data_IF_502467753898
#
_entry.id   IF_502467753898
#
_cell.length_a   1.000
_cell.length_b   1.000
_cell.length_c   1.000
_cell.angle_alpha   90.00
_cell.angle_beta   90.00
_cell.angle_gamma   90.00
#
_symmetry.space_group_name_H-M   'P 1'
#
loop_
_entity.id
_entity.type
_entity.pdbx_description
1 polymer ?
#
# COMPACT_ATOMS: atom_id res chain seq x y z
N UNK A 1 -5.25 23.95 -4.63
CA UNK A 1 -3.93 24.28 -3.81
C UNK A 1 -3.61 22.90 -4.12
N UNK A 2 -3.99 21.34 -3.37
CA UNK A 2 -3.00 20.69 -3.57
C UNK A 2 -2.69 19.53 -5.04
N UNK A 3 -3.83 20.00 -6.01
CA UNK A 3 -3.34 19.54 -7.27
C UNK A 3 -2.38 20.18 -8.11
N UNK A 4 -2.53 21.72 -7.80
CA UNK A 4 -1.73 22.44 -8.27
C UNK A 4 -0.17 22.78 -7.79
N UNK A 5 0.30 21.86 -6.34
CA UNK A 5 1.46 21.76 -5.94
C UNK A 5 2.03 20.58 -6.20
N UNK A 6 1.29 19.57 -6.31
CA UNK A 6 1.77 18.46 -6.71
C UNK A 6 2.02 18.80 -8.06
N UNK A 7 1.55 19.08 -8.80
CA UNK A 7 1.94 19.70 -10.46
C UNK A 7 3.02 20.20 -10.79
N UNK A 8 3.37 21.52 -9.69
CA UNK A 8 4.45 22.22 -9.35
C UNK A 8 5.49 21.32 -9.13
N UNK A 9 5.58 20.37 -7.77
CA UNK A 9 6.65 19.66 -7.82
C UNK A 9 6.80 18.35 -8.59
N UNK A 10 6.34 17.73 -9.94
CA UNK A 10 6.20 16.61 -10.54
C UNK A 10 7.73 18.11 -11.69
N UNK A 11 6.87 19.08 -11.62
CA UNK A 11 7.41 19.83 -13.30
C UNK A 11 8.88 19.91 -12.50
N UNK A 12 9.47 20.45 -11.18
CA UNK A 12 10.71 20.42 -10.78
C UNK A 12 11.43 18.96 -11.22
N UNK A 13 11.05 17.92 -10.67
CA UNK A 13 11.78 16.85 -10.38
C UNK A 13 11.44 16.01 -12.04
N UNK A 14 10.60 16.35 -12.99
CA UNK A 14 10.66 15.91 -13.97
C UNK A 14 11.81 16.97 -14.74
N UNK A 15 12.13 18.01 -14.95
CA UNK A 15 12.79 18.95 -15.72
C UNK A 15 14.46 18.60 -15.67
N UNK A 16 14.33 18.43 -14.35
CA UNK A 16 15.84 18.08 -13.39
C UNK A 16 15.99 16.57 -14.32
N UNK A 17 15.54 15.72 -14.02
CA UNK A 17 15.28 14.24 -14.34
C UNK A 17 16.26 14.05 -16.04
N UNK A 18 14.88 14.84 -16.86
CA UNK A 18 15.28 14.73 -18.09
C UNK A 18 16.40 15.26 -19.06
N UNK A 19 17.56 15.62 -17.50
CA UNK A 19 18.61 16.50 -18.34
C UNK A 19 19.80 16.46 -17.39
N UNK A 20 20.73 15.44 -17.92
CA UNK A 20 21.93 14.82 -17.31
C UNK A 20 22.89 16.00 -16.94
N UNK A 21 23.51 17.58 -17.28
CA UNK A 21 23.79 18.36 -16.78
C UNK A 21 22.99 18.77 -15.82
N UNK A 22 21.55 18.59 -15.33
CA UNK A 22 21.20 19.15 -13.72
C UNK A 22 21.24 18.03 -13.11
N UNK A 23 21.06 16.75 -13.47
CA UNK A 23 21.25 16.05 -12.30
C UNK A 23 22.54 16.13 -12.08
N UNK A 24 23.88 15.90 -12.28
CA UNK A 24 25.03 16.35 -12.25
C UNK A 24 25.07 17.94 -11.63
N UNK A 25 24.44 18.60 -11.64
CA UNK A 25 24.20 19.77 -10.56
C UNK A 25 23.57 19.85 -9.67
N UNK A 26 22.84 18.73 -9.55
CA UNK A 26 21.78 19.00 -8.37
C UNK A 26 22.51 17.56 -7.33
N UNK A 27 23.21 17.19 -7.46
CA UNK A 27 24.17 16.16 -7.04
C UNK A 27 25.75 16.73 -6.60
N UNK A 28 26.02 17.91 -7.36
CA UNK A 28 26.61 18.89 -6.71
C UNK A 28 25.72 19.52 -5.63
N UNK A 29 24.79 20.02 -5.79
CA UNK A 29 24.54 20.72 -4.51
C UNK A 29 23.87 19.83 -3.25
N UNK A 30 23.54 19.08 -3.85
CA UNK A 30 23.07 18.16 -2.60
C UNK A 30 23.72 17.00 -2.11
N UNK A 31 24.94 16.99 -2.04
CA UNK A 31 26.23 16.29 -1.97
C UNK A 31 25.54 14.87 -1.93
N UNK A 32 25.68 14.59 -4.02
CA UNK A 32 25.21 12.83 -3.89
C UNK A 32 23.71 12.64 -3.77
N UNK A 33 22.98 13.47 -3.09
CA UNK A 33 21.48 13.04 -2.91
C UNK A 33 20.14 12.86 -3.89
N UNK A 34 19.46 12.43 -4.13
CA UNK A 34 18.56 12.60 -5.02
C UNK A 34 17.13 12.62 -4.63
N UNK A 35 16.68 12.84 -5.83
CA UNK A 35 14.75 13.98 -5.64
C UNK A 35 14.09 12.34 -6.36
N UNK A 36 13.28 12.39 -5.27
CA UNK A 36 11.88 10.80 -5.54
C UNK A 36 11.14 11.73 -6.84
N UNK A 37 10.54 10.79 -7.43
CA UNK A 37 10.20 10.89 -8.59
C UNK A 37 8.77 10.04 -8.54
N UNK A 38 7.74 10.97 -8.89
CA UNK A 38 6.12 10.63 -8.49
C UNK A 38 5.94 9.47 -9.72
N UNK A 39 5.27 8.47 -9.33
CA UNK A 39 5.07 7.30 -10.04
C UNK A 39 3.76 7.72 -11.04
N UNK A 40 3.58 7.08 -11.85
CA UNK A 40 2.27 7.21 -12.42
C UNK A 40 1.40 6.71 -11.84
N UNK A 41 1.32 5.55 -11.58
CA UNK A 41 0.25 4.95 -10.63
C UNK A 41 -0.17 4.82 -9.53
N UNK A 42 1.18 5.45 -8.79
CA UNK A 42 1.20 5.70 -7.26
C UNK A 42 0.67 7.00 -6.70
N UNK A 43 -0.77 7.69 -6.19
CA UNK A 43 -0.76 8.99 -5.64
C UNK A 43 0.12 9.05 -4.59
N UNK A 44 1.02 8.19 -3.66
CA UNK A 44 1.34 8.11 -2.34
C UNK A 44 2.79 8.92 -2.61
N UNK A 45 3.13 8.58 -3.94
CA UNK A 45 4.28 8.58 -4.28
C UNK A 45 4.99 10.28 -4.86
N UNK A 46 3.58 10.93 -4.86
CA UNK A 46 3.41 12.28 -5.01
C UNK A 46 3.82 13.27 -3.88
N UNK A 47 3.33 12.75 -2.75
CA UNK A 47 3.41 13.45 -1.09
C UNK A 47 5.08 13.01 -0.79
N UNK A 48 5.57 11.95 -1.59
CA UNK A 48 6.62 11.40 -1.09
C UNK A 48 7.95 12.20 -1.57
N UNK A 49 7.47 12.85 -2.91
CA UNK A 49 8.42 13.87 -3.94
C UNK A 49 8.18 14.95 -3.21
N UNK A 50 7.24 15.47 -2.66
CA UNK A 50 6.79 17.06 -2.18
C UNK A 50 7.78 17.07 -0.59
N UNK A 51 7.74 15.72 -0.40
CA UNK A 51 8.30 15.63 1.33
C UNK A 51 10.05 15.92 0.78
N UNK A 52 10.36 15.35 -0.01
CA UNK A 52 12.11 15.48 -0.33
C UNK A 52 12.16 16.23 -1.20
N UNK A 53 11.43 17.14 -1.72
CA UNK A 53 12.03 18.86 -2.32
C UNK A 53 11.96 19.67 -1.13
N UNK A 54 10.55 19.26 -0.08
CA UNK A 54 11.35 19.88 1.05
C UNK A 54 12.80 20.07 1.95
N UNK A 55 12.44 18.76 2.23
CA UNK A 55 13.77 18.41 2.72
C UNK A 55 15.30 18.96 2.17
N UNK A 56 14.72 18.92 0.63
CA UNK A 56 16.23 19.69 -0.58
C UNK A 56 16.36 21.21 -0.75
N UNK A 57 15.11 21.75 -0.22
CA UNK A 57 14.71 22.85 0.15
C UNK A 57 15.78 24.52 -0.27
N UNK A 58 16.69 24.19 0.67
CA UNK A 58 17.77 24.80 1.25
C UNK A 58 18.92 24.39 -0.41
N UNK A 59 19.25 23.10 -0.67
CA UNK A 59 20.11 22.52 -1.95
C UNK A 59 19.57 23.32 -3.32
N UNK A 60 18.20 22.95 -3.37
CA UNK A 60 17.41 23.61 -4.63
C UNK A 60 17.08 24.85 -4.91
N UNK A 61 17.21 26.13 -3.48
CA UNK A 61 17.47 26.95 -3.94
C UNK A 61 18.50 27.19 -4.37
N UNK A 62 19.39 26.95 -3.68
CA UNK A 62 21.09 27.45 -3.49
C UNK A 62 21.30 27.04 -5.45
N UNK A 63 20.93 25.68 -6.24
CA UNK A 63 20.86 25.74 -6.97
C UNK A 63 20.40 26.15 -8.48
N UNK A 64 19.33 26.72 -8.02
CA UNK A 64 18.59 27.58 -8.95
C UNK A 64 18.88 29.07 -8.88
N UNK A 65 19.40 29.87 -7.97
CA UNK A 65 20.48 30.75 -7.59
C UNK A 65 21.62 30.94 -8.40
N UNK A 66 22.17 30.13 -8.90
CA UNK A 66 23.76 29.77 -8.47
C UNK A 66 24.19 30.49 -9.96
N UNK A 67 25.22 30.88 -10.08
CA UNK A 67 25.74 30.98 -11.77
C UNK A 67 26.36 29.64 -12.42
N UNK A 68 26.35 29.26 -12.14
CA UNK A 68 25.95 27.72 -12.80
C UNK A 68 25.10 27.64 -13.18
N UNK A 69 23.87 27.76 -12.65
CA UNK A 69 22.59 27.41 -13.17
C UNK A 69 22.34 28.50 -14.29
N UNK A 70 22.87 29.89 -13.86
CA UNK A 70 22.34 31.25 -14.85
C UNK A 70 23.37 31.10 -16.08
N UNK A 71 24.14 30.55 -16.06
CA UNK A 71 25.08 30.81 -17.32
C UNK A 71 24.52 29.43 -17.73
N UNK A 72 23.68 27.99 -17.78
CA UNK A 72 23.73 27.42 -18.26
C UNK A 72 22.67 27.41 -19.37
N UNK A 73 22.40 26.62 -20.54
CA UNK A 73 21.40 26.78 -21.61
C UNK A 73 19.97 26.26 -21.35
N UNK A 74 20.15 25.68 -19.72
CA UNK A 74 18.85 25.80 -19.62
C UNK A 74 17.77 26.56 -18.71
N UNK A 75 18.82 27.38 -18.21
CA UNK A 75 18.31 28.62 -17.60
C UNK A 75 17.53 29.00 -18.80
N UNK A 76 17.52 29.52 -19.29
CA UNK A 76 17.10 30.61 -20.59
C UNK A 76 16.10 29.71 -21.32
N UNK A 77 15.91 28.92 -21.59
CA UNK A 77 14.49 28.01 -21.56
C UNK A 77 13.12 28.61 -20.72
N UNK A 78 12.40 28.03 -21.87
CA UNK A 78 10.45 28.62 -20.89
C UNK A 78 10.41 27.76 -20.22
N UNK A 79 10.77 26.57 -20.08
CA UNK A 79 10.59 25.47 -19.06
C UNK A 79 11.45 25.48 -17.40
N UNK A 80 13.07 25.86 -17.70
CA UNK A 80 13.58 26.50 -17.20
C UNK A 80 13.78 27.35 -16.27
N UNK A 81 13.19 28.76 -16.69
CA UNK A 81 12.50 29.70 -15.91
C UNK A 81 11.04 29.93 -14.98
N UNK A 82 10.12 28.84 -15.93
CA UNK A 82 9.18 28.50 -15.41
C UNK A 82 9.45 27.29 -13.77
N UNK A 83 10.57 26.77 -13.75
CA UNK A 83 11.08 25.90 -12.77
C UNK A 83 11.46 26.50 -12.02
N UNK A 84 12.72 27.64 -12.14
CA UNK A 84 13.21 28.36 -11.54
C UNK A 84 12.54 29.71 -10.75
N UNK A 85 11.47 30.15 -10.82
CA UNK A 85 10.38 30.97 -10.41
C UNK A 85 9.21 29.78 -9.61
N UNK A 86 9.42 28.52 -9.82
CA UNK A 86 8.73 28.24 -8.91
C UNK A 86 9.45 27.71 -7.59
N UNK A 87 10.61 26.82 -7.81
CA UNK A 87 11.81 26.63 -6.74
C UNK A 87 12.21 28.28 -6.19
N UNK A 88 11.72 29.43 -6.57
CA UNK A 88 12.01 30.91 -5.85
C UNK A 88 10.75 31.29 -5.82
N UNK A 89 9.41 30.73 -5.72
CA UNK A 89 8.29 31.31 -5.16
C UNK A 89 7.99 30.44 -3.91
N UNK A 90 8.51 31.82 -2.75
CA UNK A 90 7.98 31.28 -1.11
C UNK A 90 6.38 30.50 -1.17
N UNK A 91 5.40 31.15 -1.83
CA UNK A 91 4.07 30.98 -1.55
C UNK A 91 4.06 29.33 -1.89
N UNK A 92 5.11 28.76 -3.38
CA UNK A 92 4.97 27.42 -3.49
C UNK A 92 5.56 26.28 -2.33
N UNK A 93 6.35 26.66 -1.66
CA UNK A 93 6.85 26.25 -0.25
C UNK A 93 6.02 26.18 1.01
N UNK A 94 5.17 27.33 0.87
CA UNK A 94 4.12 27.33 1.71
C UNK A 94 2.96 26.72 1.81
N UNK A 95 2.48 26.21 0.69
CA UNK A 95 1.34 25.26 0.58
C UNK A 95 1.78 24.24 0.10
N UNK A 96 3.55 23.88 -0.22
CA UNK A 96 3.60 22.50 -0.13
C UNK A 96 3.74 21.82 1.40
N UNK A 97 4.26 22.59 2.26
CA UNK A 97 4.25 22.14 4.10
C UNK A 97 2.78 22.31 4.02
N UNK A 98 1.71 22.37 3.86
CA UNK A 98 0.47 22.93 4.36
C UNK A 98 0.01 21.11 3.42
N UNK A 99 0.56 21.31 2.26
CA UNK A 99 -0.31 19.87 1.93
C UNK A 99 0.18 18.21 2.67
N UNK A 100 1.66 18.51 2.92
CA UNK A 100 2.43 17.64 3.71
C UNK A 100 1.72 17.41 5.36
N UNK A 101 1.45 18.56 5.74
CA UNK A 101 0.61 18.31 7.09
C UNK A 101 -0.67 17.56 6.92
N UNK A 102 -1.70 18.03 6.43
CA UNK A 102 -2.83 16.83 5.51
C UNK A 102 -2.50 15.88 5.66
N UNK A 103 -1.58 15.10 4.55
CA UNK A 103 -1.12 13.94 3.68
C UNK A 103 -0.21 13.27 4.41
N UNK A 104 0.16 13.57 5.28
CA UNK A 104 2.02 12.86 5.74
C UNK A 104 0.77 11.62 6.93
N UNK A 105 0.16 12.16 7.94
CA UNK A 105 -0.52 11.17 9.00
C UNK A 105 -1.51 10.03 7.99
N UNK A 106 -1.90 10.23 7.20
CA UNK A 106 -2.52 9.86 6.29
C UNK A 106 -1.91 8.50 5.40
N UNK A 107 -0.51 9.29 4.98
CA UNK A 107 -0.14 8.18 4.47
C UNK A 107 0.92 7.44 5.23
N UNK A 108 1.02 7.76 6.46
CA UNK A 108 1.77 6.02 7.63
C UNK A 108 0.47 5.27 7.61
N UNK A 109 -0.40 6.09 7.73
CA UNK A 109 -1.83 5.08 8.03
C UNK A 109 -2.00 3.64 6.93
N UNK A 110 -1.53 4.73 5.06
CA UNK A 110 -1.79 3.71 4.10
C UNK A 110 -0.52 3.01 4.38
N UNK A 111 0.42 3.44 4.81
CA UNK A 111 1.99 2.50 4.47
C UNK A 111 1.92 0.92 5.77
N UNK A 112 1.22 1.62 7.01
CA UNK A 112 0.48 0.34 7.75
C UNK A 112 -0.40 -0.40 7.20
N UNK A 113 -1.43 -0.62 6.99
CA UNK A 113 -2.34 -1.17 5.87
C UNK A 113 -1.66 -1.83 4.71
N UNK A 114 -0.68 -1.50 3.73
CA UNK A 114 -0.17 -2.18 2.28
C UNK A 114 1.15 -2.89 3.32
N UNK A 115 1.17 -2.91 4.32
CA UNK A 115 1.92 -3.89 4.88
C UNK A 115 2.17 -5.02 4.97
N UNK A 116 3.70 -5.96 4.62
CA UNK A 116 3.09 -7.21 3.98
C UNK A 116 3.93 -8.28 5.78
N UNK A 117 3.89 -7.05 6.40
CA UNK A 117 4.21 -7.62 7.82
C UNK A 117 3.50 -8.15 8.92
N UNK A 118 2.19 -7.24 9.27
CA UNK A 118 1.36 -7.38 10.25
C UNK A 118 0.02 -7.30 9.48
N UNK A 119 -1.26 -8.06 9.58
CA UNK A 119 -2.02 -7.86 9.34
C UNK A 119 -2.90 -6.39 10.35
N UNK A 120 -3.77 -5.56 9.42
CA UNK A 120 -3.79 -4.05 10.04
C UNK A 120 -4.69 -3.98 10.30
N UNK A 121 -5.70 -5.21 10.48
CA UNK A 121 -7.19 -5.18 10.70
C UNK A 121 -7.67 -4.83 12.20
N UNK A 122 -6.55 -5.07 13.11
CA UNK A 122 -7.01 -4.77 14.74
C UNK A 122 -6.58 -3.62 14.62
N UNK A 123 -6.05 -2.88 13.58
CA UNK A 123 -5.18 -1.66 14.08
C UNK A 123 -5.85 -0.04 13.20
N UNK A 124 -6.35 -0.60 11.88
CA UNK A 124 -6.75 0.80 10.90
C UNK A 124 -7.90 1.82 12.04
N UNK A 125 -8.57 0.97 12.79
CA UNK A 125 -9.36 2.44 13.19
C UNK A 125 -8.88 3.03 14.31
N UNK A 126 -8.16 2.68 15.22
CA UNK A 126 -7.05 3.68 15.88
C UNK A 126 -6.20 4.46 15.11
N UNK A 127 -5.62 3.70 14.18
CA UNK A 127 -4.42 4.43 13.19
C UNK A 127 -5.29 5.92 12.53
N UNK A 128 -6.54 5.53 12.35
CA UNK A 128 -7.16 6.61 11.27
C UNK A 128 -7.83 7.94 12.81
N UNK A 129 -7.72 7.14 13.30
CA UNK A 129 -8.33 8.46 14.93
C UNK A 129 -6.75 8.94 15.18
N UNK A 130 -6.08 8.58 15.32
CA UNK A 130 -4.95 9.17 15.54
C UNK A 130 -4.19 9.63 14.28
N UNK A 131 -4.65 9.40 12.89
CA UNK A 131 -4.10 10.39 12.47
C UNK A 131 -4.82 11.83 12.31
N UNK A 132 -5.86 11.39 12.41
CA UNK A 132 -7.24 12.56 12.44
C UNK A 132 -6.48 13.11 13.74
N UNK A 133 -6.04 13.17 14.58
CA UNK A 133 -5.51 13.87 15.75
C UNK A 133 -4.05 14.80 15.67
N UNK A 134 -3.11 13.84 14.70
CA UNK A 134 -1.97 14.75 14.41
C UNK A 134 -2.36 15.72 13.20
N UNK A 135 -3.32 15.43 12.62
CA UNK A 135 -3.75 16.53 11.42
C UNK A 135 -4.12 17.82 12.19
N UNK A 136 -4.95 17.40 13.12
CA UNK A 136 -5.35 18.70 14.09
C UNK A 136 -4.26 19.26 14.65
N UNK A 137 -3.06 18.52 15.36
CA UNK A 137 -1.85 19.39 15.88
C UNK A 137 -1.16 19.53 14.95
N UNK A 138 -0.99 19.21 13.99
CA UNK A 138 -0.33 20.30 12.91
C UNK A 138 -0.67 21.47 12.16
N UNK A 139 -1.93 21.39 12.28
CA UNK A 139 -2.05 22.86 12.40
C UNK A 139 -2.30 23.86 13.54
N UNK A 140 -1.86 23.43 14.30
CA UNK A 140 -1.56 23.81 15.69
C UNK A 140 -3.17 24.39 16.07
N UNK A 141 -4.06 23.20 15.65
CA UNK A 141 -5.20 23.01 16.70
C UNK A 141 -6.26 24.02 16.03
N UNK A 142 -6.19 24.96 14.48
CA UNK A 142 -6.88 26.00 14.10
C UNK A 142 -8.22 25.17 13.17
N UNK A 143 -8.87 25.16 13.93
CA UNK A 143 -10.22 24.69 13.46
C UNK A 143 -10.46 25.07 12.00
N UNK A 144 -10.73 26.27 11.39
CA UNK A 144 -10.88 26.33 10.53
C UNK A 144 -9.84 26.19 9.36
N UNK A 145 -8.60 25.52 9.69
CA UNK A 145 -7.37 25.14 8.45
C UNK A 145 -7.70 23.12 8.43
N UNK A 146 -8.37 23.05 9.96
CA UNK A 146 -7.99 21.07 9.47
C UNK A 146 -9.42 20.17 9.46
N UNK A 147 -10.72 21.45 9.95
CA UNK A 147 -11.99 21.01 10.08
C UNK A 147 -12.33 20.54 7.67
N UNK A 148 -11.76 20.76 6.95
CA UNK A 148 -12.34 20.63 5.73
C UNK A 148 -11.91 19.11 5.34
N UNK A 149 -10.75 19.03 5.85
CA UNK A 149 -9.71 17.56 5.80
C UNK A 149 -10.56 16.62 6.49
N UNK A 150 -11.00 16.72 7.54
CA UNK A 150 -11.45 15.92 8.50
C UNK A 150 -13.08 15.67 7.81
N UNK A 151 -13.64 16.40 7.60
CA UNK A 151 -15.13 16.52 6.27
C UNK A 151 -15.04 15.59 5.16
N UNK A 152 -13.55 15.55 4.84
CA UNK A 152 -13.74 14.88 3.82
C UNK A 152 -13.12 13.29 4.26
N UNK A 153 -12.43 13.21 5.05
CA UNK A 153 -12.08 11.98 5.68
C UNK A 153 -13.28 11.39 5.98
N UNK A 154 -14.03 11.64 7.35
CA UNK A 154 -14.67 11.11 7.75
C UNK A 154 -16.17 10.74 6.91
N UNK A 155 -16.33 11.94 5.53
CA UNK A 155 -16.97 11.19 4.21
C UNK A 155 -17.05 9.83 4.00
N UNK A 156 -15.56 9.84 3.45
CA UNK A 156 -15.14 8.44 3.01
C UNK A 156 -14.86 7.46 3.90
N UNK A 157 -14.64 7.89 5.29
CA UNK A 157 -14.63 6.70 5.94
C UNK A 157 -16.10 5.87 6.06
N UNK A 158 -16.90 6.82 6.55
CA UNK A 158 -18.53 6.26 6.46
C UNK A 158 -18.49 5.81 5.22
N UNK A 159 -18.42 5.82 4.32
CA UNK A 159 -19.24 5.39 2.62
C UNK A 159 -18.89 4.31 2.89
N UNK A 160 -17.18 4.38 2.96
CA UNK A 160 -16.13 3.05 2.58
C UNK A 160 -14.99 1.89 3.01
N UNK A 161 -15.17 2.66 4.46
CA UNK A 161 -13.75 1.72 5.36
C UNK A 161 -14.85 1.61 6.66
N UNK A 162 -15.89 2.06 7.03
CA UNK A 162 -16.77 2.18 8.21
C UNK A 162 -17.53 1.11 8.13
N UNK A 163 -17.07 0.05 8.51
CA UNK A 163 -17.35 -1.87 8.26
C UNK A 163 -17.84 -2.38 9.67
N UNK A 164 -18.61 -2.85 10.17
CA UNK A 164 -18.53 -3.68 10.71
C UNK A 164 -17.56 -4.60 11.27
N UNK A 165 -16.40 -5.13 10.34
CA UNK A 165 -15.24 -5.69 10.66
C UNK A 165 -14.49 -4.67 11.20
N UNK A 166 -14.15 -3.74 11.02
CA UNK A 166 -13.21 -2.99 11.25
C UNK A 166 -13.19 -2.62 12.82
N UNK A 167 -14.93 -1.96 13.51
CA UNK A 167 -14.85 -2.48 14.63
C UNK A 167 -14.80 -3.80 15.48
N UNK A 168 -14.98 -4.90 14.80
CA UNK A 168 -14.73 -6.06 15.01
C UNK A 168 -13.10 -6.33 15.90
N UNK A 169 -12.46 -6.02 14.63
CA UNK A 169 -11.01 -5.98 14.50
C UNK A 169 -10.06 -4.67 16.26
N UNK A 170 -10.48 -3.65 15.92
CA UNK A 170 -10.41 -2.80 16.94
C UNK A 170 -10.62 -3.43 18.51
N UNK A 171 -12.26 -3.68 18.50
CA UNK A 171 -12.57 -4.85 20.10
C UNK A 171 -11.94 -5.34 20.40
N UNK A 172 -11.44 -6.44 19.59
CA UNK A 172 -11.37 -7.34 19.90
C UNK A 172 -9.38 -7.89 19.89
N UNK A 173 -8.70 -6.43 19.64
CA UNK A 173 -7.37 -6.82 19.89
C UNK A 173 -6.76 -5.94 21.16
N UNK A 174 -6.07 -6.99 21.62
CA UNK A 174 -5.61 -7.01 23.47
C UNK A 174 -4.46 -6.03 23.24
N UNK A 175 -4.11 -5.50 22.36
CA UNK A 175 -3.10 -4.46 22.45
C UNK A 175 -4.29 -3.28 22.56
N UNK A 176 -4.64 -2.49 22.04
CA UNK A 176 -6.02 -1.65 22.02
C UNK A 176 -6.86 -1.89 22.97
N UNK A 177 -7.30 -2.90 23.00
CA UNK A 177 -8.65 -2.93 24.11
C UNK A 177 -8.24 -3.28 25.61
N UNK A 178 -6.67 -3.44 26.09
CA UNK A 178 -6.73 -3.52 27.40
C UNK A 178 -5.65 -2.00 27.33
N UNK A 179 -5.48 -0.77 26.33
CA UNK A 179 -4.88 0.49 27.23
C UNK A 179 -5.80 0.99 28.35
N UNK A 180 -5.22 1.87 28.76
CA UNK A 180 -5.96 2.44 29.81
C UNK A 180 -7.06 3.60 29.24
N UNK A 181 -6.86 4.02 28.21
CA UNK A 181 -7.68 5.14 27.18
C UNK A 181 -8.89 4.21 26.47
N UNK A 182 -8.42 3.33 26.25
CA UNK A 182 -9.42 2.39 25.27
C UNK A 182 -10.95 2.78 25.51
N UNK A 183 -11.81 2.93 24.78
CA UNK A 183 -13.52 3.50 24.64
C UNK A 183 -13.86 2.84 23.26
N UNK A 184 -14.47 1.18 24.07
CA UNK A 184 -15.40 1.01 22.87
C UNK A 184 -17.04 2.12 22.92
N UNK A 185 -17.27 3.04 22.02
CA UNK A 185 -17.95 3.81 21.77
C UNK A 185 -19.49 3.07 21.65
N UNK A 186 -20.54 3.47 21.04
CA UNK A 186 -21.33 2.80 20.53
C UNK A 186 -21.59 2.15 19.52
N UNK A 187 -20.57 3.16 18.88
CA UNK A 187 -20.47 2.62 17.03
C UNK A 187 -19.60 1.45 16.64
N UNK A 188 -18.60 1.17 17.81
CA UNK A 188 -17.63 0.20 18.28
C UNK A 188 -18.14 -0.86 18.49
N UNK A 189 -19.47 -1.07 19.62
CA UNK A 189 -19.80 -2.33 20.22
C UNK A 189 -20.90 -2.70 18.91
N UNK A 190 -21.93 -1.87 18.63
CA UNK A 190 -22.93 -2.35 17.77
C UNK A 190 -22.35 -2.86 16.24
N UNK A 191 -21.10 -2.39 15.71
CA UNK A 191 -19.96 -2.87 14.56
C UNK A 191 -19.49 -4.14 14.88
N UNK A 192 -18.50 -4.38 16.08
CA UNK A 192 -18.66 -5.91 16.40
C UNK A 192 -19.65 -7.04 17.05
N UNK A 193 -21.05 -6.76 17.27
CA UNK A 193 -21.87 -7.42 17.26
C UNK A 193 -22.51 -7.47 15.98
N UNK A 194 -22.68 -6.20 15.20
CA UNK A 194 -23.17 -6.87 13.44
C UNK A 194 -22.12 -7.76 13.33
N UNK A 195 -20.49 -7.77 13.17
CA UNK A 195 -19.60 -8.57 12.46
C UNK A 195 -19.91 -10.04 13.36
N UNK A 196 -20.01 -10.33 14.42
CA UNK A 196 -20.37 -11.27 15.29
C UNK A 196 -21.44 -11.99 14.42
N UNK A 197 -22.47 -11.49 14.27
CA UNK A 197 -24.15 -12.52 14.15
C UNK A 197 -23.72 -12.66 12.63
N UNK A 198 -23.33 -11.67 11.83
CA UNK A 198 -22.78 -12.21 10.24
C UNK A 198 -22.09 -13.59 10.30
N UNK A 199 -20.73 -13.59 10.74
CA UNK A 199 -20.02 -14.21 10.84
C UNK A 199 -20.40 -15.71 11.46
N UNK A 200 -21.55 -15.59 12.46
CA UNK A 200 -21.77 -16.13 12.65
C UNK A 200 -23.33 -17.30 11.94
N UNK A 201 -23.03 -16.79 10.90
CA UNK A 201 -24.61 -16.83 9.82
C UNK A 201 -26.00 -16.73 10.45
N UNK A 202 -26.00 -15.68 11.88
CA UNK A 202 -27.36 -15.75 12.27
C UNK A 202 -27.79 -16.54 13.37
N UNK A 203 -26.97 -17.40 14.14
CA UNK A 203 -26.75 -18.56 14.55
C UNK A 203 -26.57 -17.68 15.82
N UNK A 204 -28.07 -17.44 16.55
CA UNK A 204 -27.38 -16.64 18.04
C UNK A 204 -27.90 -17.25 19.13
N UNK A 205 -27.58 -18.78 19.50
CA UNK A 205 -26.65 -19.82 20.87
C UNK A 205 -25.41 -19.54 20.56
N UNK A 206 -24.75 -19.69 19.27
CA UNK A 206 -23.22 -19.35 19.31
C UNK A 206 -22.92 -17.91 19.57
N UNK A 207 -23.89 -17.05 18.90
CA UNK A 207 -23.64 -15.41 19.37
C UNK A 207 -23.82 -15.19 20.66
N UNK A 208 -24.58 -15.73 21.64
CA UNK A 208 -24.93 -15.44 22.81
C UNK A 208 -23.67 -16.14 23.65
N UNK A 209 -23.15 -17.44 22.97
CA UNK A 209 -22.04 -17.93 23.96
C UNK A 209 -20.78 -17.39 23.90
N UNK A 210 -20.79 -16.52 22.68
CA UNK A 210 -19.40 -15.56 22.21
C UNK A 210 -19.45 -14.52 23.21
N UNK A 211 -20.69 -13.80 23.04
CA UNK A 211 -20.98 -12.75 24.24
C UNK A 211 -20.79 -12.87 25.64
N UNK A 212 -21.13 -14.07 26.37
CA UNK A 212 -20.65 -14.25 27.59
C UNK A 212 -19.57 -14.81 27.63
N UNK A 213 -18.34 -15.29 26.73
CA UNK A 213 -17.22 -15.48 26.75
C UNK A 213 -16.11 -13.99 26.23
N UNK A 214 -17.05 -12.66 26.10
CA UNK A 214 -16.65 -11.17 25.59
C UNK A 214 -16.17 -10.87 26.86
N UNK A 215 -17.27 -11.28 28.03
CA UNK A 215 -17.60 -10.60 29.41
C UNK A 215 -15.97 -10.79 29.75
N UNK A 216 -15.78 -12.04 30.17
CA UNK A 216 -14.25 -12.52 30.88
C UNK A 216 -13.06 -12.07 29.83
N UNK A 217 -13.10 -11.81 28.51
CA UNK A 217 -12.26 -10.78 28.14
C UNK A 217 -11.97 -9.71 28.55
N UNK A 218 -12.80 -9.17 28.37
CA UNK A 218 -13.34 -7.37 29.07
C UNK A 218 -13.50 -6.99 30.45
N UNK A 219 -13.07 -8.14 31.21
CA UNK A 219 -13.04 -8.57 32.55
C UNK A 219 -11.45 -8.75 32.77
N UNK A 220 -10.68 -9.39 32.30
CA UNK A 220 -9.95 -9.79 32.34
C UNK A 220 -9.46 -11.24 33.23
N UNK A 221 -10.88 -11.30 33.31
CA UNK A 221 -10.90 -12.69 34.13
C UNK A 221 -10.01 -14.06 33.57
N UNK A 222 -9.75 -15.18 34.51
CA UNK A 222 -9.09 -15.84 34.10
C UNK A 222 -7.27 -15.58 33.55
N UNK A 223 -7.02 -16.51 32.53
CA UNK A 223 -6.00 -16.47 31.90
C UNK A 223 -5.93 -15.03 31.17
N UNK A 224 -7.04 -14.36 30.57
CA UNK A 224 -6.50 -13.31 30.25
C UNK A 224 -5.81 -12.13 31.30
N UNK A 225 -6.25 -12.39 32.37
CA UNK A 225 -5.38 -11.26 33.78
C UNK A 225 -4.23 -11.74 34.00
N UNK A 226 -3.75 -13.07 33.49
CA UNK A 226 -2.12 -13.65 34.32
C UNK A 226 -1.07 -12.86 33.83
N UNK A 227 -0.35 -11.96 34.63
CA UNK A 227 1.06 -11.76 33.97
C UNK A 227 1.36 -12.19 33.10
N UNK A 228 1.08 -13.23 32.78
CA UNK A 228 2.25 -14.01 31.34
C UNK A 228 1.09 -13.09 30.22
N UNK A 229 -0.31 -13.11 29.99
CA UNK A 229 -0.92 -12.56 29.27
C UNK A 229 -1.05 -10.78 29.10
N UNK A 230 -0.52 -10.26 30.56
CA UNK A 230 -0.52 -9.53 30.24
C UNK A 230 1.16 -8.64 30.32
N UNK A 231 2.08 -9.20 29.63
CA UNK A 231 3.43 -9.17 29.34
C UNK A 231 3.17 -9.49 27.92
N UNK A 232 2.34 -10.61 27.39
CA UNK A 232 2.61 -10.89 26.21
C UNK A 232 1.87 -10.01 25.47
N UNK A 233 1.06 -8.75 25.61
CA UNK A 233 0.80 -7.61 25.14
C UNK A 233 2.07 -6.83 24.29
N UNK A 234 3.01 -7.12 25.11
CA UNK A 234 3.96 -5.90 24.55
C UNK A 234 4.90 -7.04 23.05
N UNK A 235 4.59 -8.09 23.08
CA UNK A 235 6.07 -9.20 22.38
C UNK A 235 4.98 -10.04 21.43
N UNK A 236 3.64 -10.00 21.51
CA UNK A 236 2.75 -10.94 20.72
C UNK A 236 2.12 -9.79 19.51
N UNK A 237 1.57 -10.47 18.58
CA UNK A 237 0.82 -9.62 17.31
C UNK A 237 -0.91 -10.23 18.12
N UNK A 238 -1.62 -9.51 18.00
CA UNK A 238 -3.07 -9.69 18.38
C UNK A 238 -3.43 -11.14 18.34
N UNK A 239 -3.07 -11.74 16.89
CA UNK A 239 -3.59 -13.35 16.96
C UNK A 239 -2.33 -14.17 17.34
N UNK A 240 -1.38 -14.37 18.01
CA UNK A 240 -0.42 -14.81 18.55
C UNK A 240 -0.93 -14.91 20.13
N UNK A 241 -1.20 -13.23 20.20
CA UNK A 241 -1.81 -13.58 21.34
C UNK A 241 -3.26 -14.05 22.09
N UNK A 242 -3.86 -14.10 21.19
CA UNK A 242 -5.66 -15.29 20.96
C UNK A 242 -5.24 -16.40 21.32
N UNK A 243 -4.11 -17.05 20.26
CA UNK A 243 -3.21 -18.74 20.12
C UNK A 243 -2.94 -18.80 21.50
N UNK A 244 -2.06 -17.78 22.05
CA UNK A 244 -1.75 -18.26 23.18
C UNK A 244 -2.41 -18.22 24.74
N UNK A 245 -3.54 -17.41 24.84
CA UNK A 245 -4.18 -17.15 26.18
C UNK A 245 -5.59 -17.36 25.81
N UNK A 246 -6.55 -17.96 24.75
CA UNK A 246 -7.88 -17.68 24.29
C UNK A 246 -7.72 -19.24 24.61
N UNK A 247 -7.23 -20.12 25.31
CA UNK A 247 -7.98 -21.79 24.85
C UNK A 247 -9.10 -22.22 25.70
N UNK A 248 -9.23 -21.52 26.74
CA UNK A 248 -10.42 -21.00 27.83
C UNK A 248 -11.77 -20.79 27.02
N UNK A 249 -11.33 -20.18 25.97
CA UNK A 249 -12.80 -19.27 25.22
C UNK A 249 -12.69 -19.71 23.82
N UNK A 250 -12.88 -21.22 23.33
CA UNK A 250 -12.23 -21.49 22.03
C UNK A 250 -13.18 -21.05 21.02
N UNK A 251 -14.48 -20.62 21.09
CA UNK A 251 -15.69 -19.59 20.01
C UNK A 251 -15.08 -18.71 19.94
N UNK A 252 -14.89 -17.48 21.20
CA UNK A 252 -14.61 -16.47 20.75
C UNK A 252 -12.98 -16.79 20.23
N UNK A 253 -12.18 -17.30 20.94
CA UNK A 253 -10.38 -17.38 20.30
C UNK A 253 -10.42 -17.28 18.63
N UNK A 254 -11.64 -18.34 18.07
CA UNK A 254 -11.54 -18.83 16.96
C UNK A 254 -12.22 -17.12 16.16
N UNK A 255 -12.80 -16.42 16.87
CA UNK A 255 -13.57 -15.37 15.87
C UNK A 255 -12.82 -14.45 15.65
N UNK A 256 -12.11 -13.91 17.32
CA UNK A 256 -11.09 -13.05 17.33
C UNK A 256 -9.72 -13.61 16.15
N UNK A 257 -9.44 -14.73 16.07
CA UNK A 257 -7.99 -14.98 15.49
C UNK A 257 -8.49 -14.81 14.34
N UNK A 258 -9.84 -15.10 13.57
CA UNK A 258 -10.37 -15.13 12.05
C UNK A 258 -10.53 -13.29 11.58
N UNK A 259 -10.48 -12.39 12.66
CA UNK A 259 -10.95 -11.40 12.43
C UNK A 259 -9.48 -10.50 12.37
N UNK A 260 -8.51 -10.99 13.39
CA UNK A 260 -7.50 -10.09 13.32
C UNK A 260 -6.43 -10.60 12.21
N UNK A 261 -6.79 -11.76 11.65
CA UNK A 261 -5.67 -12.38 10.72
C UNK A 261 -5.86 -11.66 9.25
N UNK A 262 -7.12 -10.67 9.43
CA UNK A 262 -7.38 -9.91 7.56
C UNK A 262 -6.96 -8.78 7.50
N UNK A 263 -6.45 -8.62 6.03
CA UNK A 263 -6.01 -7.16 5.98
C UNK A 263 -6.66 -6.31 5.48
N UNK A 264 -6.87 -5.17 5.26
CA UNK A 264 -7.13 -4.08 5.42
C UNK A 264 -7.23 -3.61 3.59
N UNK A 265 -6.32 -4.21 3.24
CA UNK A 265 -6.74 -3.67 1.50
C UNK A 265 -6.24 -5.13 0.99
N UNK A 266 -6.69 -4.42 -1.10
CA UNK A 266 -6.16 -5.97 -1.76
C UNK A 266 -5.41 -5.49 -2.48
N UNK A 267 -4.28 -4.75 -1.89
CA UNK A 267 -2.59 -4.43 -2.20
C UNK A 267 -1.77 -5.39 -2.05
N UNK A 268 -1.73 -6.42 -1.58
CA UNK A 268 -1.35 -7.69 -1.25
C UNK A 268 -1.83 -8.57 -2.80
N UNK A 269 -3.27 -8.56 -3.08
CA UNK A 269 -3.44 -9.19 -4.67
C UNK A 269 -2.63 -8.31 -5.60
N UNK A 270 -2.82 -7.02 -5.78
CA UNK A 270 -2.67 -6.35 -6.58
C UNK A 270 -0.66 -6.08 -6.71
N UNK A 271 -0.21 -6.44 -6.02
CA UNK A 271 1.15 -6.97 -6.10
C UNK A 271 1.55 -8.07 -6.99
N UNK A 272 0.65 -8.91 -6.29
CA UNK A 272 0.79 -10.10 -7.23
C UNK A 272 0.64 -10.35 -8.74
N UNK A 273 -0.52 -9.53 -9.19
CA UNK A 273 -0.74 -8.94 -11.21
C UNK A 273 0.45 -8.63 -11.52
N UNK A 274 1.78 -7.82 -10.85
CA UNK A 274 2.68 -7.48 -10.86
C UNK A 274 3.37 -8.85 -11.50
N UNK A 275 3.27 -9.57 -10.32
CA UNK A 275 4.23 -11.18 -10.47
C UNK A 275 3.49 -11.97 -11.77
N UNK A 276 2.34 -12.32 -11.79
CA UNK A 276 1.55 -12.57 -12.88
C UNK A 276 1.63 -12.01 -14.56
N UNK A 277 1.80 -10.82 -14.30
CA UNK A 277 2.41 -9.84 -16.02
C UNK A 277 3.75 -10.60 -16.22
N UNK A 278 4.88 -10.22 -15.10
CA UNK A 278 6.44 -10.82 -15.93
C UNK A 278 6.06 -12.26 -16.00
N UNK A 279 5.30 -12.93 -15.43
CA UNK A 279 5.54 -14.87 -15.94
C UNK A 279 4.71 -15.21 -17.25
N UNK A 280 3.50 -14.26 -17.30
CA UNK A 280 2.44 -14.31 -18.78
C UNK A 280 2.63 -13.29 -19.48
N UNK A 281 4.05 -13.25 -20.43
CA UNK A 281 4.21 -12.27 -21.37
C UNK A 281 3.72 -12.93 -22.98
N UNK A 282 3.35 -12.14 -24.15
CA UNK A 282 3.45 -12.65 -25.06
C UNK A 282 3.84 -13.87 -25.55
N UNK A 283 5.31 -13.90 -24.94
CA UNK A 283 6.31 -15.20 -25.75
C UNK A 283 6.03 -16.34 -24.60
N UNK A 284 5.52 -16.34 -23.37
CA UNK A 284 5.63 -17.47 -22.54
C UNK A 284 3.53 -17.37 -22.03
N UNK A 285 2.88 -17.33 -23.32
CA UNK A 285 1.66 -17.47 -22.99
C UNK A 285 0.85 -19.26 -22.88
N UNK A 286 1.33 -19.98 -23.07
CA UNK A 286 1.48 -21.28 -22.86
C UNK A 286 1.23 -21.68 -21.97
N UNK A 287 1.89 -21.23 -20.48
CA UNK A 287 1.75 -22.18 -19.35
C UNK A 287 0.19 -22.47 -18.78
N UNK A 288 0.47 -23.35 -18.30
CA UNK A 288 -0.85 -24.13 -17.66
C UNK A 288 -0.81 -23.51 -16.40
N UNK A 289 -1.99 -22.72 -16.63
CA UNK A 289 -2.62 -22.22 -14.93
C UNK A 289 -2.03 -22.73 -13.30
N UNK A 290 -2.42 -23.59 -13.21
CA UNK A 290 -2.11 -23.78 -12.09
C UNK A 290 -0.19 -23.92 -12.23
N UNK A 291 0.58 -24.23 -13.03
CA UNK A 291 2.05 -23.87 -12.98
C UNK A 291 2.33 -22.55 -13.10
N UNK A 292 1.54 -21.88 -13.61
CA UNK A 292 1.27 -20.23 -13.29
C UNK A 292 1.27 -19.69 -12.15
N UNK A 293 0.41 -20.25 -11.39
CA UNK A 293 0.20 -19.92 -10.08
C UNK A 293 1.16 -20.36 -8.99
N UNK A 294 1.98 -21.48 -9.10
CA UNK A 294 2.76 -22.32 -8.67
C UNK A 294 3.82 -21.66 -8.66
N UNK A 295 4.34 -21.00 -9.72
CA UNK A 295 5.53 -20.02 -9.90
C UNK A 295 5.30 -19.02 -9.13
N UNK A 296 4.57 -18.09 -9.33
CA UNK A 296 4.13 -16.80 -8.86
C UNK A 296 4.21 -17.04 -7.14
N UNK A 297 3.28 -17.89 -6.70
CA UNK A 297 3.12 -18.45 -5.59
C UNK A 297 5.32 -18.26 -4.48
N UNK A 298 5.58 -19.53 -5.54
CA UNK A 298 7.13 -19.07 -5.08
C UNK A 298 8.00 -18.08 -5.23
N UNK A 299 7.60 -17.32 -6.62
CA UNK A 299 8.42 -16.25 -6.36
C UNK A 299 8.02 -15.17 -5.21
N UNK A 300 6.92 -14.88 -5.21
CA UNK A 300 6.60 -14.14 -4.10
C UNK A 300 6.61 -14.15 -3.02
N UNK A 301 6.26 -15.49 -2.55
CA UNK A 301 6.65 -16.07 -1.21
C UNK A 301 8.55 -16.13 -0.51
N UNK A 302 9.62 -15.95 -2.16
CA UNK A 302 10.82 -16.23 -1.94
C UNK A 302 10.93 -14.58 -1.21
N UNK A 303 10.68 -13.88 -2.06
CA UNK A 303 10.54 -12.18 -2.22
C UNK A 303 10.05 -11.81 -0.69
N UNK A 304 9.28 -12.35 0.02
CA UNK A 304 8.72 -11.99 1.65
C UNK A 304 10.05 -12.40 2.11
N UNK A 305 10.59 -13.70 2.37
CA UNK A 305 11.18 -14.30 2.97
C UNK A 305 12.43 -13.42 2.79
N UNK A 306 12.92 -13.36 1.70
CA UNK A 306 14.26 -12.77 1.87
C UNK A 306 13.99 -11.10 2.30
N UNK A 307 13.01 -10.24 2.05
CA UNK A 307 12.78 -9.12 2.38
C UNK A 307 12.22 -8.97 4.14
N UNK A 308 11.77 -10.17 4.90
CA UNK A 308 12.00 -10.29 6.04
C UNK A 308 13.01 -10.49 6.96
N UNK A 309 14.18 -10.76 6.01
CA UNK A 309 15.60 -11.60 6.47
C UNK A 309 16.10 -10.10 6.45
N UNK A 310 16.17 -9.44 5.59
CA UNK A 310 16.88 -8.10 5.42
C UNK A 310 16.11 -6.73 6.28
N UNK A 311 15.04 -6.83 6.56
CA UNK A 311 14.28 -6.50 7.75
C UNK A 311 14.94 -6.43 9.28
N UNK A 312 14.83 -7.69 9.36
CA UNK A 312 15.33 -8.70 11.13
C UNK A 312 16.95 -8.01 11.43
N UNK A 313 17.67 -7.53 9.87
CA UNK A 313 18.64 -7.17 10.27
C UNK A 313 18.85 -5.33 10.72
N UNK A 314 18.04 -4.76 10.32
CA UNK A 314 18.12 -3.41 10.36
C UNK A 314 17.47 -3.22 11.28
N UNK A 315 17.42 -4.29 12.53
CA UNK A 315 16.14 -4.08 14.08
C UNK A 315 15.41 -2.76 14.03
N UNK A 316 14.55 -2.58 13.04
CA UNK A 316 13.51 -1.37 13.21
C UNK A 316 12.48 -2.12 14.00
N UNK A 317 12.12 -1.24 15.24
CA UNK A 317 11.16 -1.38 15.98
C UNK A 317 9.56 -0.86 15.50
N UNK A 318 8.33 -1.00 15.91
CA UNK A 318 7.07 -0.37 15.21
C UNK A 318 7.19 1.56 15.93
N UNK A 319 7.89 1.52 17.33
CA UNK A 319 8.35 2.94 17.25
C UNK A 319 9.51 3.82 16.61
N UNK A 320 10.09 2.70 15.65
CA UNK A 320 10.77 3.28 14.83
C UNK A 320 9.89 4.23 13.61
N UNK A 321 8.36 3.82 13.46
CA UNK A 321 7.52 4.51 12.24
C UNK A 321 7.10 5.86 13.17
N UNK A 322 7.76 6.08 14.24
CA UNK A 322 6.97 7.54 14.70
C UNK A 322 7.96 9.03 14.50
N UNK A 323 9.25 8.19 14.61
CA UNK A 323 10.34 9.22 14.69
C UNK A 323 11.44 9.60 13.51
N UNK A 324 11.39 8.40 12.43
CA UNK A 324 11.54 8.49 11.40
C UNK A 324 11.40 9.05 10.10
N UNK A 325 11.90 10.41 10.08
CA UNK A 325 11.91 11.33 8.67
C UNK A 325 12.40 10.43 7.20
N UNK A 326 13.34 9.80 7.74
CA UNK A 326 14.00 8.93 6.59
C UNK A 326 13.39 7.54 5.79
N UNK A 327 11.91 7.20 6.00
CA UNK A 327 11.50 6.30 5.45
C UNK A 327 11.14 6.14 3.82
N UNK A 328 10.93 7.59 3.79
CA UNK A 328 11.10 7.70 2.02
C UNK A 328 12.13 7.04 1.56
N UNK A 329 13.43 7.40 2.17
CA UNK A 329 14.56 7.04 1.33
C UNK A 329 14.29 5.38 1.26
N UNK A 330 13.77 4.28 1.97
CA UNK A 330 13.69 2.92 1.27
C UNK A 330 12.28 2.82 0.19
N UNK A 331 11.91 4.03 0.23
CA UNK A 331 10.86 3.63 -0.84
C UNK A 331 11.84 3.57 -2.13
N UNK A 332 12.71 4.09 -2.52
CA UNK A 332 13.34 4.25 -3.90
C UNK A 332 14.09 3.09 -4.01
N UNK A 333 14.45 2.81 -2.79
CA UNK A 333 15.71 1.28 -2.43
C UNK A 333 15.13 0.09 -2.65
N UNK A 334 13.68 0.18 -3.00
CA UNK A 334 12.62 -1.46 -3.34
C UNK A 334 12.60 -0.89 -5.35
N UNK A 335 12.45 0.84 -5.49
CA UNK A 335 12.30 0.83 -6.69
C UNK A 335 13.64 0.35 -7.83
N UNK A 336 14.98 1.30 -6.72
CA UNK A 336 16.33 1.05 -7.59
C UNK A 336 17.03 -0.96 -7.55
N UNK A 337 16.20 -0.99 -6.38
CA UNK A 337 16.79 -2.53 -6.20
C UNK A 337 15.96 -3.66 -6.64
N UNK A 338 15.07 -2.87 -7.55
CA UNK A 338 14.43 -4.19 -8.88
C UNK A 338 15.83 -4.60 -9.60
N UNK A 339 16.31 -5.53 -8.65
CA UNK A 339 17.29 -7.30 -9.16
C UNK A 339 16.16 -7.31 -10.21
N UNK A 340 16.59 -7.04 -11.40
CA UNK A 340 15.97 -8.08 -12.59
C UNK A 340 16.47 -9.27 -12.30
N UNK A 341 15.85 -10.21 -11.27
CA UNK A 341 15.97 -11.82 -11.00
C UNK A 341 15.63 -12.07 -12.56
N UNK A 342 16.45 -12.51 -13.30
CA UNK A 342 17.00 -12.37 -14.94
C UNK A 342 15.71 -13.97 -14.68
N UNK A 343 14.90 -14.04 -15.14
CA UNK A 343 14.57 -15.67 -15.24
C UNK A 343 15.14 -16.37 -16.16
N UNK A 344 15.82 -16.41 -16.46
CA UNK A 344 17.10 -16.79 -17.02
C UNK A 344 17.69 -17.37 -15.86
N UNK A 345 17.90 -16.68 -15.02
CA UNK A 345 18.61 -17.68 -13.43
C UNK A 345 18.16 -18.79 -13.14
N UNK A 346 16.54 -18.18 -13.29
CA UNK A 346 15.63 -19.59 -12.20
C UNK A 346 15.88 -20.38 -12.80
N UNK A 347 15.55 -20.37 -14.61
CA UNK A 347 15.85 -21.22 -15.34
C UNK A 347 16.69 -22.57 -15.35
N UNK A 348 17.89 -21.83 -14.99
CA UNK A 348 19.29 -22.78 -14.74
C UNK A 348 18.86 -23.48 -13.16
N UNK A 349 18.66 -22.44 -11.87
CA UNK A 349 18.12 -23.04 -10.78
C UNK A 349 17.49 -24.37 -10.90
N UNK A 350 16.73 -24.44 -11.66
CA UNK A 350 15.28 -25.20 -11.80
C UNK A 350 15.70 -26.66 -12.83
N UNK A 351 16.63 -26.41 -13.86
CA UNK A 351 17.36 -27.22 -14.84
C UNK A 351 18.25 -27.99 -13.67
N UNK A 352 19.02 -27.52 -13.05
CA UNK A 352 20.05 -28.43 -12.17
C UNK A 352 19.48 -29.06 -10.94
N UNK A 353 17.52 -28.86 -10.53
CA UNK A 353 17.47 -29.72 -9.77
C UNK A 353 17.04 -31.24 -10.56
N UNK A 354 16.69 -30.83 -11.89
CA UNK A 354 15.78 -31.53 -12.69
C UNK A 354 16.79 -32.85 -13.59
N UNK A 355 18.13 -32.52 -13.50
CA UNK A 355 19.18 -33.54 -14.29
C UNK A 355 18.45 -32.94 -15.88
N UNK A 356 17.86 -32.57 -16.07
CA UNK A 356 17.38 -32.29 -18.57
C UNK A 356 18.43 -31.52 -18.60
N UNK A 357 19.55 -31.70 -19.33
CA UNK A 357 20.60 -30.74 -19.77
C UNK A 357 19.12 -30.97 -21.49
N UNK A 358 19.78 -29.27 -21.73
CA UNK A 358 19.05 -28.41 -23.32
C UNK A 358 20.52 -27.61 -23.82
N UNK A 359 20.73 -28.02 -24.73
CA UNK A 359 21.63 -26.83 -25.49
C UNK A 359 20.93 -26.19 -26.82
N UNK A 360 21.01 -24.89 -26.51
CA UNK A 360 20.40 -24.24 -27.58
C UNK A 360 21.06 -22.83 -27.21
N UNK A 361 22.14 -22.21 -28.34
CA UNK A 361 22.74 -21.00 -28.31
C UNK A 361 21.64 -19.77 -28.47
N UNK A 362 21.63 -18.61 -28.19
CA UNK A 362 20.56 -17.70 -28.58
C UNK A 362 21.59 -16.09 -28.71
N UNK A 363 21.96 -16.07 -29.80
CA UNK A 363 22.19 -14.44 -29.89
C UNK A 363 21.81 -13.06 -29.51
N UNK A 364 22.86 -12.49 -29.08
CA UNK A 364 22.74 -10.80 -28.84
C UNK A 364 21.92 -10.04 -29.68
N UNK A 365 20.53 -9.55 -29.51
CA UNK A 365 20.25 -8.66 -30.39
C UNK A 365 19.72 -6.91 -29.46
N UNK A 366 20.46 -6.12 -29.34
CA UNK A 366 20.14 -4.63 -29.36
C UNK A 366 18.87 -4.21 -29.63
N UNK A 367 17.45 -3.85 -28.87
CA UNK A 367 16.84 -2.63 -29.43
C UNK A 367 16.71 -1.70 -28.35
N UNK A 368 17.30 -0.81 -29.09
CA UNK A 368 16.83 0.77 -28.58
C UNK A 368 15.85 0.97 -29.46
N UNK A 369 14.83 1.60 -28.89
CA UNK A 369 13.72 2.05 -29.70
C UNK A 369 13.13 3.73 -28.73
N UNK A 370 13.88 4.28 -29.26
CA UNK A 370 12.78 5.76 -29.43
C UNK A 370 11.15 5.63 -29.25
N UNK A 371 10.50 6.25 -27.96
CA UNK A 371 9.33 6.64 -28.16
C UNK A 371 9.13 8.11 -28.67
N UNK A 372 8.66 8.07 -29.99
CA UNK A 372 7.91 9.71 -29.96
C UNK A 372 6.98 9.91 -30.06
N UNK A 373 6.76 11.39 -29.32
CA UNK A 373 5.88 12.24 -28.93
C UNK A 373 4.64 12.17 -30.26
N UNK A 374 3.49 11.67 -30.55
CA UNK A 374 2.37 12.34 -31.12
C UNK A 374 1.02 12.98 -30.55
N UNK A 375 0.98 14.20 -30.31
CA UNK A 375 0.11 15.31 -30.51
C UNK A 375 -0.78 15.10 -31.79
N UNK A 376 -2.06 15.06 -31.57
CA UNK A 376 -3.02 15.16 -33.10
C UNK A 376 -4.35 15.71 -32.51
N UNK A 377 -5.19 16.93 -32.36
CA UNK A 377 -6.34 17.86 -32.38
C UNK A 377 -7.08 16.87 -33.03
N UNK A 378 -8.44 17.08 -32.47
CA UNK A 378 -9.62 17.00 -32.89
C UNK A 378 -10.02 17.56 -34.35
N UNK A 379 -10.94 16.08 -34.76
CA UNK A 379 -12.09 17.31 -35.55
C UNK A 379 -13.61 16.06 -35.75
N UNK A 380 -14.61 16.60 -35.57
CA UNK A 380 -15.85 16.19 -36.03
C UNK A 380 -16.02 16.02 -37.51
N UNK A 381 -16.36 14.87 -37.58
CA UNK A 381 -17.86 15.06 -38.95
C UNK A 381 -18.48 13.69 -38.84
N UNK A 382 -19.80 14.52 -39.09
CA UNK A 382 -20.84 12.81 -39.47
C UNK A 382 -21.19 12.35 -40.39
N UNK A 383 -21.59 11.23 -40.65
CA UNK A 383 -21.84 10.52 -41.98
C UNK A 383 -23.07 9.04 -41.63
N UNK A 384 -24.04 8.94 -41.84
CA UNK A 384 -25.16 7.40 -41.63
C UNK A 384 -24.42 6.98 -43.07
N UNK A 385 -24.80 5.56 -42.93
CA UNK A 385 -24.49 4.28 -43.54
C UNK A 385 -25.14 2.90 -42.89
N UNK A 386 -26.28 2.78 -43.14
CA UNK A 386 -26.90 1.62 -43.23
C UNK A 386 -25.94 0.69 -43.91
N UNK A 387 -25.88 -0.66 -43.68
CA UNK A 387 -26.46 -1.89 -43.86
C UNK A 387 -26.03 -3.79 -43.86
N UNK A 388 -27.21 -4.24 -43.18
CA UNK A 388 -27.35 -5.92 -43.10
C UNK A 388 -26.05 -6.85 -43.38
N UNK A 389 -26.12 -7.89 -43.24
CA UNK A 389 -26.09 -9.20 -42.98
C UNK A 389 -25.27 -9.75 -42.67
N UNK A 390 -25.31 -10.43 -41.71
CA UNK A 390 -25.86 -12.26 -41.16
C UNK A 390 -24.56 -13.12 -41.48
N UNK A 391 -25.10 -14.46 -40.38
CA UNK A 391 -24.95 -15.18 -40.08
C UNK A 391 -23.32 -15.81 -39.80
N UNK A 392 -23.68 -17.10 -38.92
CA UNK A 392 -22.74 -17.67 -38.65
C UNK A 392 -22.47 -18.00 -36.87
N UNK A 393 -23.27 -19.15 -36.17
CA UNK A 393 -23.31 -19.66 -34.89
C UNK A 393 -22.49 -20.59 -34.81
N UNK A 394 -22.20 -20.33 -33.63
CA UNK A 394 -20.84 -21.76 -32.63
C UNK A 394 -20.79 -21.26 -31.92
N UNK A 395 -22.02 -22.18 -30.84
CA UNK A 395 -22.50 -22.60 -29.74
C UNK A 395 -21.13 -23.43 -29.39
N UNK A 396 -19.87 -22.59 -28.48
CA UNK A 396 -19.53 -23.98 -27.62
C UNK A 396 -19.62 -23.60 -25.87
N UNK A 397 -20.43 -24.35 -25.92
CA UNK A 397 -20.54 -24.95 -24.51
C UNK A 397 -19.81 -24.84 -23.55
N UNK A 398 -18.91 -24.44 -23.05
CA UNK A 398 -18.29 -24.26 -21.99
C UNK A 398 -18.42 -24.78 -20.52
N UNK A 399 -18.79 -26.09 -20.03
CA UNK A 399 -19.10 -26.81 -19.06
C UNK A 399 -18.71 -26.20 -17.74
N UNK A 400 -19.19 -25.93 -17.33
CA UNK A 400 -19.37 -24.97 -16.04
C UNK A 400 -19.01 -25.92 -14.34
N UNK A 401 -17.91 -27.12 -14.66
CA UNK A 401 -17.66 -28.23 -13.80
C UNK A 401 -16.08 -28.29 -13.27
N UNK A 402 -15.56 -27.43 -13.21
CA UNK A 402 -13.90 -27.55 -12.56
C UNK A 402 -13.55 -26.47 -11.61
N UNK A 403 -14.83 -25.62 -10.85
CA UNK A 403 -13.96 -24.52 -10.41
C UNK A 403 -14.10 -24.86 -8.58
N UNK A 404 -14.39 -25.94 -8.32
CA UNK A 404 -14.90 -26.31 -6.80
C UNK A 404 -13.66 -26.92 -6.14
N UNK A 405 -12.43 -27.38 -6.35
CA UNK A 405 -11.27 -28.13 -5.75
C UNK A 405 -9.92 -26.93 -5.67
N UNK A 406 -10.36 -25.80 -5.28
CA UNK A 406 -8.77 -24.95 -4.79
C UNK A 406 -9.16 -24.25 -3.66
N UNK A 407 -10.19 -23.79 -3.11
CA UNK A 407 -10.49 -23.51 -1.32
C UNK A 407 -11.03 -25.24 -0.83
N UNK A 408 -9.99 -25.17 0.63
CA UNK A 408 -10.55 -26.15 0.96
C UNK A 408 -11.37 -25.59 1.67
N UNK A 409 -12.21 -26.72 2.41
CA UNK A 409 -13.52 -27.00 2.49
C UNK A 409 -14.12 -26.22 4.45
N UNK A 410 -13.23 -25.14 4.22
CA UNK A 410 -13.41 -24.28 5.48
C UNK A 410 -14.50 -23.14 5.26
N UNK A 411 -15.70 -23.85 5.70
CA UNK A 411 -17.32 -22.92 5.85
C UNK A 411 -16.99 -21.50 6.09
N UNK A 412 -16.03 -21.07 6.95
CA UNK A 412 -16.00 -19.42 7.52
C UNK A 412 -15.13 -18.72 6.40
N UNK A 413 -14.09 -19.12 4.97
CA UNK A 413 -13.53 -18.73 4.23
C UNK A 413 -14.81 -17.77 3.55
N UNK A 414 -15.38 -18.45 2.70
CA UNK A 414 -16.96 -18.30 2.28
C UNK A 414 -17.78 -16.65 2.80
N UNK A 415 -17.74 -17.13 3.99
CA UNK A 415 -18.35 -16.02 4.83
C UNK A 415 -17.89 -14.82 4.58
N UNK A 416 -16.52 -14.73 4.63
CA UNK A 416 -15.98 -13.57 5.19
C UNK A 416 -15.88 -12.97 3.39
N UNK A 417 -16.07 -13.24 2.64
CA UNK A 417 -16.03 -12.50 1.22
C UNK A 417 -17.36 -11.62 0.78
N UNK A 418 -18.63 -12.03 1.84
CA UNK A 418 -19.76 -11.19 1.70
C UNK A 418 -19.74 -9.98 2.42
N UNK A 419 -18.90 -9.90 3.38
CA UNK A 419 -18.08 -8.27 4.38
C UNK A 419 -17.71 -7.66 3.93
N UNK A 420 -17.03 -7.86 2.29
CA UNK A 420 -16.77 -6.69 1.77
C UNK A 420 -17.85 -6.12 0.63
#
# INVERSE_FOLDING_TARGET
>A
MHKETIASGKKITTYIYARTGLITLLHHYTAGGELIRPGVTRFATSYLCLGCLNDKKGELYRMFTSKEWKDSKFAKTKDGNLVENIVTNRDFWKNLVICLKGAFPLLKVLRMVDSDEKPAMGYIYEAMDQAKEQIQTSYNNKRKSYQPLWQIIDNRWDKQLHRPLHAAGYYLNPMLHYKPNFKADNEVKQGMYACLKRMMGGDMDMVNKIDGQLEDFKSKKGFFGSEIAQRGLENKTPTQWWESYGDAHPELQNFAICVLSLTCSSFGCERNWSAFEMVHTKKRNRLKQKTMNDLVYVMVNTRLTKNKAERKKRDLTIDDFQDDDDWWCVAEEENAGGNHVNVADLDEDLMQSTGVKSTTHVDEFDVLETIESDNEEENADEGDGEDDDDDGGGDDEISEDEEDDIMGDNPNYRRIYDLY
#
